data_IF_933148358476
#
_entry.id   IF_933148358476
#
_cell.length_a   1.000
_cell.length_b   1.000
_cell.length_c   1.000
_cell.angle_alpha   90.00
_cell.angle_beta   90.00
_cell.angle_gamma   90.00
#
_symmetry.space_group_name_H-M   'P 1'
#
loop_
_entity.id
_entity.type
_entity.pdbx_description
1 polymer ?
#
# COMPACT_ATOMS: atom_id res chain seq x y z
N UNK A 1 2.63 -25.05 20.85
CA UNK A 1 3.48 -23.19 21.47
C UNK A 1 3.35 -22.58 20.62
N UNK A 2 4.57 -22.60 19.80
CA UNK A 2 5.35 -21.74 18.61
C UNK A 2 4.53 -21.19 17.39
N UNK A 3 3.56 -22.03 17.76
CA UNK A 3 2.62 -21.72 16.26
C UNK A 3 1.68 -20.59 16.29
N UNK A 4 0.71 -21.05 18.14
CA UNK A 4 -0.19 -19.89 18.44
C UNK A 4 0.29 -18.89 18.44
N UNK A 5 1.87 -18.63 19.20
CA UNK A 5 2.46 -17.27 19.64
C UNK A 5 2.62 -16.87 18.68
N UNK A 6 2.88 -17.18 17.34
CA UNK A 6 3.02 -16.43 16.02
C UNK A 6 1.78 -16.09 15.35
N UNK A 7 0.81 -16.20 15.35
CA UNK A 7 -0.57 -16.24 14.70
C UNK A 7 -1.28 -14.87 15.87
N UNK A 8 -0.98 -14.74 17.28
CA UNK A 8 -1.55 -13.89 18.02
C UNK A 8 -0.49 -12.63 17.59
N UNK A 9 1.00 -12.87 17.61
CA UNK A 9 1.82 -11.72 16.62
C UNK A 9 1.23 -10.87 15.57
N UNK A 10 0.83 -11.98 14.98
CA UNK A 10 0.28 -11.63 13.74
C UNK A 10 -1.11 -10.79 13.78
N UNK A 11 -1.72 -11.29 14.80
CA UNK A 11 -3.34 -10.58 14.99
C UNK A 11 -2.93 -9.27 15.81
N UNK A 12 -2.05 -9.22 16.24
CA UNK A 12 -1.12 -8.07 16.49
C UNK A 12 -0.83 -6.53 15.95
N UNK A 13 -0.29 -7.11 15.18
CA UNK A 13 -0.32 -6.57 13.95
C UNK A 13 -0.49 -5.82 13.09
N UNK A 14 -1.79 -6.64 12.43
CA UNK A 14 -3.32 -6.63 12.53
C UNK A 14 -3.50 -5.33 12.82
N UNK A 15 -4.29 -5.70 13.85
CA UNK A 15 -4.74 -4.42 14.95
C UNK A 15 -4.19 -3.20 15.00
N UNK A 16 -2.81 -2.93 15.01
CA UNK A 16 -1.79 -2.03 15.10
C UNK A 16 -2.06 -1.38 13.80
N UNK A 17 -1.85 -1.91 12.34
CA UNK A 17 -2.12 -0.81 11.47
C UNK A 17 -3.96 -1.06 11.25
N UNK A 18 -4.63 -1.52 11.18
CA UNK A 18 -6.47 -0.91 11.08
C UNK A 18 -6.33 0.03 12.11
N UNK A 19 -5.61 0.29 13.35
CA UNK A 19 -5.36 1.36 14.31
C UNK A 19 -5.05 2.61 13.71
N UNK A 20 -3.94 2.65 12.91
CA UNK A 20 -2.88 3.39 11.88
C UNK A 20 -3.92 3.64 10.92
N UNK A 21 -4.23 3.09 10.14
CA UNK A 21 -5.43 3.62 9.23
C UNK A 21 -5.89 4.63 9.66
N UNK A 22 -7.11 4.32 10.60
CA UNK A 22 -8.23 4.96 11.32
C UNK A 22 -7.85 6.39 11.83
N UNK A 23 -6.77 6.29 12.35
CA UNK A 23 -5.82 7.73 13.21
C UNK A 23 -5.42 8.69 12.18
N UNK A 24 -4.13 7.67 11.43
CA UNK A 24 -3.50 8.66 10.32
C UNK A 24 -5.30 9.44 9.11
N UNK A 25 -6.49 8.70 9.07
CA UNK A 25 -7.43 8.94 8.38
C UNK A 25 -8.13 10.28 8.92
N UNK A 26 -8.16 10.24 10.38
CA UNK A 26 -8.94 10.77 11.44
C UNK A 26 -7.78 12.48 11.51
N UNK A 27 -7.07 12.65 12.04
CA UNK A 27 -6.44 13.39 12.63
C UNK A 27 -4.99 13.56 11.46
N UNK A 28 -4.44 12.79 11.03
CA UNK A 28 -3.04 13.42 9.79
C UNK A 28 -2.23 12.32 10.61
N UNK A 29 -1.08 11.87 10.04
CA UNK A 29 0.57 10.99 10.08
C UNK A 29 1.05 11.98 11.01
N UNK A 30 1.59 13.48 10.61
CA UNK A 30 2.25 14.08 11.51
C UNK A 30 2.08 13.90 12.97
N UNK A 31 0.24 13.78 13.36
CA UNK A 31 -0.09 14.53 14.47
C UNK A 31 -0.80 13.06 15.32
N UNK A 32 -0.14 12.00 14.45
CA UNK A 32 -0.32 10.68 15.41
C UNK A 32 0.89 9.82 15.50
N UNK A 33 0.36 9.75 17.00
CA UNK A 33 1.90 8.85 17.83
C UNK A 33 1.55 7.04 17.08
N UNK A 34 2.64 6.61 17.58
CA UNK A 34 2.83 5.29 17.62
C UNK A 34 1.98 4.05 18.82
N UNK A 35 1.81 5.66 20.32
CA UNK A 35 1.35 5.19 21.43
C UNK A 35 -0.19 5.15 21.21
N UNK A 36 -0.29 6.71 20.23
CA UNK A 36 -1.99 6.53 20.53
C UNK A 36 -2.77 5.44 19.31
N UNK A 37 -1.61 4.80 18.16
CA UNK A 37 -1.89 3.92 17.66
C UNK A 37 -2.48 2.76 18.42
N UNK A 38 -0.83 2.53 19.15
CA UNK A 38 -0.99 1.53 20.36
C UNK A 38 -2.29 1.18 21.56
N UNK A 39 -2.56 2.88 21.97
CA UNK A 39 -3.70 2.42 22.65
C UNK A 39 -5.23 2.44 22.07
N UNK A 40 -5.33 2.93 20.81
CA UNK A 40 -7.22 2.14 19.89
C UNK A 40 -6.48 1.19 20.03
N UNK A 41 -5.52 0.34 19.79
CA UNK A 41 -5.38 -1.23 18.61
C UNK A 41 -5.61 -1.69 20.52
N UNK A 42 -5.85 -1.85 21.49
CA UNK A 42 -5.82 -2.64 22.78
C UNK A 42 -4.59 -2.46 23.04
N UNK A 43 -3.28 -2.07 22.30
CA UNK A 43 -1.63 -3.49 22.79
C UNK A 43 -1.16 -2.53 23.81
N UNK A 44 -0.05 -2.94 24.01
CA UNK A 44 0.88 -2.26 24.66
C UNK A 44 2.02 -1.54 23.76
N UNK A 45 2.42 -0.47 24.66
CA UNK A 45 4.16 0.40 24.10
C UNK A 45 4.64 -0.59 23.56
N UNK A 46 5.20 -1.81 24.68
CA UNK A 46 6.30 -2.76 24.26
C UNK A 46 5.67 -3.30 22.93
N UNK A 47 4.92 -3.43 22.52
CA UNK A 47 3.59 -4.28 21.61
C UNK A 47 4.32 -3.88 20.41
N UNK A 48 4.02 -2.25 20.39
CA UNK A 48 4.11 -1.82 18.57
C UNK A 48 5.68 -1.36 18.32
N UNK A 49 6.40 -1.43 19.62
CA UNK A 49 8.08 -1.33 18.83
C UNK A 49 8.53 -2.35 18.85
N UNK A 50 8.07 -3.40 19.22
CA UNK A 50 7.96 -4.78 18.61
C UNK A 50 8.03 -5.49 17.39
N UNK A 51 6.76 -4.71 16.96
CA UNK A 51 6.43 -4.80 15.80
C UNK A 51 6.89 -3.86 14.54
N UNK A 52 7.14 -2.95 14.44
CA UNK A 52 7.27 -1.47 13.99
C UNK A 52 8.23 -0.76 14.72
N UNK A 53 9.40 -0.36 13.67
CA UNK A 53 10.77 0.43 14.36
C UNK A 53 10.77 2.20 14.83
N UNK A 54 9.68 2.40 13.69
CA UNK A 54 9.36 3.74 14.21
C UNK A 54 8.03 3.99 12.97
N UNK A 55 7.37 5.06 12.97
CA UNK A 55 6.02 5.51 12.35
C UNK A 55 6.00 5.45 10.51
N UNK A 56 7.68 5.66 9.98
CA UNK A 56 7.98 5.07 8.68
C UNK A 56 7.69 3.68 8.41
N UNK A 57 8.35 2.84 9.38
CA UNK A 57 8.18 1.46 9.24
C UNK A 57 6.65 0.85 9.29
N UNK A 58 5.74 1.74 10.17
CA UNK A 58 4.88 1.50 10.28
C UNK A 58 3.56 1.37 8.80
N UNK A 59 3.67 3.46 8.65
CA UNK A 59 3.35 3.57 7.54
C UNK A 59 3.48 2.98 6.11
N UNK A 60 4.97 2.26 5.95
CA UNK A 60 5.27 1.31 4.46
C UNK A 60 4.13 0.33 4.63
N UNK A 61 4.37 -0.59 5.93
CA UNK A 61 4.01 -1.71 6.20
C UNK A 61 1.96 -1.67 5.83
N UNK A 62 1.79 -0.40 6.37
CA UNK A 62 0.49 0.12 5.64
C UNK A 62 -0.08 0.07 4.48
N UNK A 63 0.53 0.96 3.71
CA UNK A 63 0.85 1.38 2.13
C UNK A 63 0.64 -0.73 1.66
N UNK A 64 1.45 -1.36 1.98
CA UNK A 64 1.82 -2.89 1.45
C UNK A 64 1.13 -3.55 1.46
N UNK A 65 0.13 -3.54 2.69
CA UNK A 65 -1.37 -4.05 2.50
C UNK A 65 -2.18 -3.75 1.45
N UNK A 66 -1.86 -2.94 0.54
CA UNK A 66 -2.62 -2.20 -0.41
C UNK A 66 -2.04 -2.06 -1.24
N UNK A 67 -0.66 -1.87 -2.06
CA UNK A 67 -0.09 -1.95 -2.75
C UNK A 67 0.34 -3.39 -3.30
N UNK A 68 0.75 -3.84 -2.33
CA UNK A 68 1.66 -5.32 -3.06
C UNK A 68 0.29 -6.47 -3.91
N UNK A 69 -0.57 -6.61 -3.29
CA UNK A 69 -1.80 -7.18 -3.84
C UNK A 69 -1.90 -6.50 -5.35
N UNK A 70 -2.02 -5.01 -5.21
CA UNK A 70 -2.41 -4.50 -6.85
C UNK A 70 -0.86 -4.80 -7.29
N UNK A 71 -0.26 -4.22 -7.21
CA UNK A 71 1.42 -4.79 -7.72
C UNK A 71 1.34 -6.60 -8.29
N UNK A 72 1.19 -7.69 -8.16
CA UNK A 72 1.01 -8.78 -8.35
C UNK A 72 0.01 -8.90 -8.89
N UNK A 73 -0.60 -8.29 -9.03
CA UNK A 73 -2.53 -8.79 -10.03
C UNK A 73 -2.19 -7.80 -11.10
N UNK A 74 -1.80 -6.70 -11.22
CA UNK A 74 -0.73 -6.34 -12.37
C UNK A 74 0.40 -7.14 -13.31
N UNK A 75 0.98 -7.58 -12.42
CA UNK A 75 2.23 -8.46 -12.58
C UNK A 75 1.66 -9.84 -13.48
N UNK A 76 0.51 -10.30 -12.65
CA UNK A 76 -0.58 -11.68 -13.04
C UNK A 76 -0.90 -11.12 -14.32
N UNK A 77 -1.75 -10.31 -14.36
CA UNK A 77 -2.51 -9.81 -15.80
C UNK A 77 -1.36 -9.52 -16.98
N UNK A 78 -0.06 -9.29 -17.04
CA UNK A 78 0.75 -9.46 -17.85
C UNK A 78 1.29 -10.89 -18.34
N UNK A 79 1.48 -11.43 -17.36
CA UNK A 79 1.49 -13.14 -17.49
C UNK A 79 1.13 -14.05 -16.67
N UNK A 80 -0.58 -14.09 -17.54
CA UNK A 80 -1.82 -15.18 -17.29
C UNK A 80 -0.59 -16.43 -18.18
N UNK A 81 -0.38 -17.64 -17.99
CA UNK A 81 0.00 -18.65 -18.32
C UNK A 81 -1.02 -19.28 -19.08
N UNK A 82 -0.58 -18.68 -20.69
CA UNK A 82 -1.59 -19.01 -21.97
C UNK A 82 -2.22 -17.98 -22.35
N UNK A 83 -2.09 -16.55 -21.79
CA UNK A 83 -2.27 -15.30 -22.18
C UNK A 83 -0.97 -14.84 -22.78
N UNK A 84 -0.63 -14.74 -24.00
CA UNK A 84 0.12 -13.71 -24.14
C UNK A 84 0.10 -12.58 -24.27
N UNK A 85 0.29 -11.20 -23.82
CA UNK A 85 -0.35 -10.29 -24.02
C UNK A 85 -0.28 -9.94 -25.40
N UNK A 86 -2.14 -9.52 -25.43
CA UNK A 86 -2.23 -9.63 -26.96
C UNK A 86 -1.57 -7.96 -27.51
N UNK A 87 -0.38 -8.76 -27.75
CA UNK A 87 0.91 -7.85 -28.76
C UNK A 87 0.21 -6.95 -30.04
N UNK A 88 -1.27 -7.37 -30.32
CA UNK A 88 -2.06 -6.26 -31.46
C UNK A 88 -2.63 -5.23 -30.69
N UNK A 89 -2.64 -5.50 -29.27
CA UNK A 89 -3.42 -3.82 -28.30
C UNK A 89 -2.39 -3.60 -27.22
N UNK A 90 -1.33 -2.91 -27.45
CA UNK A 90 -0.19 -2.24 -26.45
C UNK A 90 -1.26 -1.44 -25.13
N UNK A 91 -2.35 -1.20 -25.35
CA UNK A 91 -2.85 -0.25 -24.45
C UNK A 91 -3.89 -1.32 -23.70
N UNK A 92 -3.76 -2.86 -23.93
CA UNK A 92 -4.83 -3.32 -22.81
C UNK A 92 -4.25 -3.25 -21.31
N UNK A 93 -2.99 -3.65 -21.36
CA UNK A 93 -2.32 -3.36 -20.18
C UNK A 93 -3.14 -1.73 -19.37
N UNK A 94 -2.82 -1.32 -19.88
CA UNK A 94 -2.90 0.08 -19.17
C UNK A 94 -4.91 0.00 -18.93
N UNK A 95 -5.92 -0.09 -19.86
CA UNK A 95 -7.16 -0.73 -19.29
C UNK A 95 -6.66 -1.38 -18.11
N UNK A 96 -6.53 -2.39 -18.56
CA UNK A 96 -7.17 -3.69 -17.63
C UNK A 96 -5.97 -2.55 -15.70
N UNK A 97 -5.17 -2.41 -15.80
CA UNK A 97 -4.70 -2.40 -14.87
C UNK A 97 -5.53 -1.01 -14.25
N UNK A 98 -5.93 0.26 -14.94
CA UNK A 98 -7.01 1.15 -14.56
C UNK A 98 -8.03 0.83 -14.10
N UNK A 99 -8.72 -0.19 -15.06
CA UNK A 99 -9.88 -0.56 -14.36
C UNK A 99 -9.67 -1.69 -12.88
N UNK A 100 -8.63 -2.06 -12.70
CA UNK A 100 -8.51 -3.16 -11.49
C UNK A 100 -8.29 -1.86 -10.27
N UNK A 101 -7.77 -0.88 -10.62
CA UNK A 101 -6.99 0.21 -9.40
C UNK A 101 -8.41 0.91 -9.08
N UNK A 102 -9.44 1.37 -9.83
CA UNK A 102 -10.32 1.70 -10.06
C UNK A 102 -11.33 1.21 -9.25
N UNK A 103 -11.67 -0.26 -9.38
CA UNK A 103 -12.65 -0.63 -8.92
C UNK A 103 -12.04 -1.24 -7.74
N UNK A 104 -11.14 -1.49 -7.29
CA UNK A 104 -10.50 -1.75 -5.93
C UNK A 104 -10.81 -0.35 -5.06
N UNK A 105 -10.04 0.83 -5.26
CA UNK A 105 -10.98 1.75 -4.63
C UNK A 105 -12.48 1.83 -4.42
N UNK A 106 -13.19 2.34 -5.52
CA UNK A 106 -14.67 1.97 -5.13
C UNK A 106 -14.44 0.89 -4.34
N UNK A 107 -14.40 -0.13 -4.31
CA UNK A 107 -15.33 -1.58 -3.69
C UNK A 107 -14.41 -1.70 -2.41
N UNK A 108 -13.79 -1.53 -2.16
CA UNK A 108 -12.53 -2.02 -1.26
C UNK A 108 -12.39 -0.35 -0.01
N UNK A 109 -13.36 -0.29 1.23
CA UNK A 109 -13.10 0.80 1.66
C UNK A 109 -11.55 1.07 2.13
N UNK A 110 -10.85 -0.49 2.80
CA UNK A 110 -9.48 -0.18 3.29
C UNK A 110 -8.23 0.57 2.07
N UNK A 111 -8.65 0.16 0.90
CA UNK A 111 -8.06 0.60 -0.26
C UNK A 111 -8.29 2.28 -0.13
N UNK A 112 -9.24 2.46 -0.68
CA UNK A 112 -9.15 3.72 -0.40
C UNK A 112 -9.50 4.75 0.78
N UNK A 113 -9.25 4.18 2.07
CA UNK A 113 -8.57 4.95 3.29
C UNK A 113 -7.42 4.88 2.79
N UNK A 114 -6.48 3.74 2.41
CA UNK A 114 -4.60 4.53 2.77
C UNK A 114 -4.70 5.35 1.51
N UNK A 115 -5.54 5.27 0.09
CA UNK A 115 -4.90 6.04 -0.56
C UNK A 115 -4.53 7.43 -0.07
N UNK A 116 -6.55 7.81 0.60
CA UNK A 116 -6.75 8.75 1.07
C UNK A 116 -5.42 9.50 2.14
N UNK A 117 -5.10 8.43 2.96
CA UNK A 117 -4.07 8.72 3.70
C UNK A 117 -3.09 9.14 3.02
N UNK A 118 -2.65 8.91 2.09
CA UNK A 118 -1.09 8.55 1.28
C UNK A 118 -1.12 9.68 1.06
N UNK A 119 -2.28 10.42 -0.45
CA UNK A 119 -2.44 11.56 -1.21
C UNK A 119 -2.93 12.85 0.17
N UNK A 120 -3.68 12.58 1.01
CA UNK A 120 -3.88 13.80 1.57
C UNK A 120 -3.62 14.12 3.05
N UNK A 121 -3.18 13.15 4.10
CA UNK A 121 -3.29 13.05 4.99
C UNK A 121 -1.13 13.16 5.54
N UNK A 122 -0.76 12.88 4.55
CA UNK A 122 0.47 13.04 4.84
C UNK A 122 1.24 14.43 4.79
N UNK A 123 2.00 14.56 5.31
CA UNK A 123 3.00 15.71 5.67
C UNK A 123 4.61 15.00 5.09
N UNK A 124 5.05 15.29 3.78
CA UNK A 124 6.48 14.32 3.98
C UNK A 124 7.53 14.92 4.20
N UNK A 125 7.33 15.29 5.90
CA UNK A 125 8.84 15.66 6.82
C UNK A 125 9.92 14.79 6.50
N UNK A 126 10.64 14.88 6.97
CA UNK A 126 11.84 14.28 7.21
C UNK A 126 11.79 12.50 7.48
N UNK A 127 11.09 13.10 8.81
CA UNK A 127 10.42 11.39 9.09
C UNK A 127 10.28 10.04 8.09
N UNK A 128 9.40 11.00 7.43
CA UNK A 128 8.86 10.31 5.91
C UNK A 128 9.36 10.31 4.78
N UNK A 129 10.57 10.84 4.63
CA UNK A 129 11.82 10.97 3.24
C UNK A 129 11.50 9.79 2.85
N UNK A 130 11.88 8.75 3.66
CA UNK A 130 12.28 7.41 3.42
C UNK A 130 10.85 6.69 2.43
N UNK A 131 9.98 6.92 2.86
CA UNK A 131 8.74 6.40 2.57
C UNK A 131 8.70 7.38 1.25
N UNK A 132 8.76 8.23 1.13
CA UNK A 132 8.47 8.97 0.28
C UNK A 132 9.14 9.07 -1.38
N UNK A 133 10.37 8.22 -1.06
CA UNK A 133 11.57 7.84 -2.29
C UNK A 133 10.79 6.61 -2.65
N UNK A 134 10.64 6.00 -1.85
CA UNK A 134 9.87 4.44 -2.38
C UNK A 134 8.48 4.93 -3.46
N UNK A 135 8.07 5.38 -2.73
CA UNK A 135 6.44 5.92 -3.49
C UNK A 135 7.12 6.81 -4.97
N UNK A 136 7.89 7.35 -5.27
CA UNK A 136 8.57 8.15 -6.18
C UNK A 136 8.70 6.46 -7.03
N UNK A 137 9.45 5.65 -6.44
CA UNK A 137 10.26 4.53 -7.12
C UNK A 137 9.04 3.71 -7.80
N UNK A 138 8.44 3.27 -6.93
CA UNK A 138 6.94 2.47 -7.28
C UNK A 138 6.26 3.29 -8.75
N UNK A 139 5.73 4.49 -8.01
CA UNK A 139 5.25 5.43 -9.17
C UNK A 139 6.24 5.38 -10.67
N UNK A 140 7.61 5.94 -10.64
CA UNK A 140 7.88 6.09 -11.32
C UNK A 140 7.96 4.70 -12.33
N UNK A 141 8.44 3.55 -12.00
CA UNK A 141 8.43 2.13 -12.63
C UNK A 141 6.81 2.02 -13.71
N UNK A 142 5.72 2.51 -13.02
CA UNK A 142 4.07 2.24 -13.28
C UNK A 142 4.35 3.45 -14.58
N UNK A 143 4.95 4.82 -14.19
CA UNK A 143 4.74 5.77 -15.31
C UNK A 143 6.03 5.10 -17.04
N UNK A 144 6.56 4.62 -16.18
CA UNK A 144 7.37 3.88 -17.49
C UNK A 144 6.93 2.69 -18.13
N UNK A 145 6.25 2.19 -17.74
CA UNK A 145 5.56 0.84 -18.46
C UNK A 145 4.80 1.74 -19.38
N UNK A 146 3.79 2.57 -18.68
CA UNK A 146 2.88 3.15 -19.12
C UNK A 146 3.17 3.57 -20.84
N UNK A 147 4.68 4.47 -20.45
CA UNK A 147 4.86 5.43 -21.65
C UNK A 147 5.30 4.53 -22.87
N UNK A 148 5.89 3.21 -22.47
CA UNK A 148 6.27 2.07 -23.35
C UNK A 148 5.37 2.11 -24.15
N UNK A 149 4.14 1.52 -22.99
CA UNK A 149 2.77 0.85 -24.23
C UNK A 149 2.36 1.88 -24.93
N UNK A 150 2.03 2.80 -24.97
CA UNK A 150 1.45 4.34 -25.69
C UNK A 150 2.38 4.47 -26.85
N UNK A 151 3.95 4.60 -26.44
CA UNK A 151 4.94 4.52 -27.49
C UNK A 151 4.44 3.27 -29.12
N UNK A 152 4.50 2.10 -28.01
CA UNK A 152 4.48 0.95 -29.23
C UNK A 152 3.09 0.91 -29.52
N UNK A 153 1.60 1.89 -29.03
CA UNK A 153 0.66 1.76 -29.65
C UNK A 153 0.56 2.98 -31.05
N UNK A 154 1.49 4.22 -30.55
CA UNK A 154 1.71 5.32 -31.65
C UNK A 154 2.43 4.93 -33.12
N UNK A 155 3.51 3.66 -33.04
CA UNK A 155 3.68 2.54 -34.34
C UNK A 155 2.68 2.17 -35.09
#
# INVERSE_FOLDING_TARGET
MVRKTKEEAQKTRHKLLDAAEHLFQEQGVSRTSLQDIAKRAGATRGAIYWHFKDKADLFNAMMERVTLPLEERVHRASFTPGGTPDISDPMSEIRLATDHCLSQIVNDAQTRRVIEVATQKVEYGEELRAVRLRHLLVRNGFLARFEHSIEAAAK
#
